data_IF_492691942207
#
_entry.id   IF_492691942207
#
_cell.length_a   1.000
_cell.length_b   1.000
_cell.length_c   1.000
_cell.angle_alpha   90.00
_cell.angle_beta   90.00
_cell.angle_gamma   90.00
#
_symmetry.space_group_name_H-M   'P 1'
#
loop_
_entity.id
_entity.type
_entity.pdbx_description
1 polymer ?
#
# COMPACT_ATOMS: atom_id res chain seq x y z
N UNK A 1 -3.66 0.16 -17.35
CA UNK A 1 -4.36 -0.10 -16.17
C UNK A 1 -5.94 -0.21 -16.56
N UNK A 2 -6.63 -1.37 -15.88
CA UNK A 2 -7.41 -1.78 -16.49
C UNK A 2 -8.68 -0.68 -15.78
N UNK A 3 -10.21 -1.04 -15.89
CA UNK A 3 -10.60 0.09 -16.07
C UNK A 3 -10.86 0.17 -13.94
N UNK A 4 -11.30 -1.03 -13.31
CA UNK A 4 -11.44 -0.97 -12.10
C UNK A 4 -10.04 -0.21 -11.24
N UNK A 5 -8.99 -0.45 -11.90
CA UNK A 5 -8.13 0.07 -11.65
C UNK A 5 -7.98 1.69 -10.98
N UNK A 6 -8.65 2.03 -12.49
CA UNK A 6 -8.63 3.77 -12.60
C UNK A 6 -9.87 4.14 -11.79
N UNK A 7 -10.82 3.21 -12.18
CA UNK A 7 -11.96 4.20 -11.75
C UNK A 7 -12.81 3.72 -10.24
N UNK A 8 -12.42 2.15 -9.64
CA UNK A 8 -12.86 2.14 -8.50
C UNK A 8 -11.84 2.02 -7.42
N UNK A 9 -12.82 2.75 -6.32
CA UNK A 9 -11.90 3.25 -4.84
C UNK A 9 -11.79 2.00 -4.14
N UNK A 10 -10.97 1.38 -3.76
CA UNK A 10 -10.41 0.59 -2.66
C UNK A 10 -9.58 0.57 -1.69
N UNK A 11 -9.23 -0.79 -0.65
CA UNK A 11 -7.93 0.10 0.33
C UNK A 11 -6.51 0.06 -0.72
N UNK A 12 -5.79 0.06 -0.88
CA UNK A 12 -3.88 0.47 -1.52
C UNK A 12 -3.27 0.42 -0.86
N UNK A 13 -2.56 -0.14 -1.01
CA UNK A 13 -0.84 0.16 -0.24
C UNK A 13 0.08 0.01 -1.77
N UNK A 14 1.19 1.18 -1.36
CA UNK A 14 2.16 0.71 -2.16
C UNK A 14 3.69 1.36 -1.18
N UNK A 15 4.89 0.34 -1.68
CA UNK A 15 5.61 0.36 -0.94
C UNK A 15 7.12 0.77 -1.72
N UNK A 16 7.67 1.60 -1.40
CA UNK A 16 8.14 2.73 -2.26
C UNK A 16 10.05 3.45 -1.96
N UNK A 17 10.79 3.99 -2.42
CA UNK A 17 12.00 4.70 -2.36
C UNK A 17 12.00 5.94 -1.83
N UNK A 18 12.16 6.38 -0.66
CA UNK A 18 12.18 8.14 -0.57
C UNK A 18 13.31 8.69 0.13
N UNK A 19 14.57 8.90 -0.83
CA UNK A 19 15.89 9.57 -0.60
C UNK A 19 16.73 7.98 0.24
N UNK A 20 17.07 7.98 1.41
CA UNK A 20 17.44 7.03 2.25
C UNK A 20 16.49 6.09 2.43
N UNK A 21 15.46 6.12 2.47
CA UNK A 21 14.22 5.57 3.57
C UNK A 21 13.41 4.53 2.76
N UNK A 22 12.72 3.64 2.91
CA UNK A 22 11.76 3.31 2.43
C UNK A 22 10.09 3.76 3.69
N UNK A 23 9.67 3.77 2.17
CA UNK A 23 7.82 4.45 2.35
C UNK A 23 7.15 2.86 1.95
N UNK A 24 6.23 2.37 3.21
CA UNK A 24 5.30 1.96 3.00
C UNK A 24 3.96 2.43 3.63
N UNK A 25 2.90 2.74 2.42
CA UNK A 25 1.46 3.72 2.44
C UNK A 25 0.57 2.70 2.22
N UNK A 26 0.05 3.23 2.96
CA UNK A 26 -1.74 2.07 2.42
C UNK A 26 -2.73 3.57 2.80
N UNK A 27 -4.15 3.50 2.42
CA UNK A 27 -4.91 3.69 2.13
C UNK A 27 -6.45 3.32 2.68
N UNK A 28 -7.57 3.63 2.81
CA UNK A 28 -9.09 3.55 3.41
C UNK A 28 -9.42 3.31 1.68
N UNK A 29 -9.38 4.06 1.05
CA UNK A 29 -10.24 4.40 -0.16
C UNK A 29 -9.01 5.16 -1.31
N UNK A 30 -8.68 4.43 -2.47
CA UNK A 30 -8.26 4.82 -3.35
C UNK A 30 -8.07 4.24 -4.56
N UNK A 31 -8.00 4.63 -5.96
CA UNK A 31 -7.82 4.17 -7.33
C UNK A 31 -6.24 3.88 -7.58
N UNK A 32 -5.30 3.89 -8.32
CA UNK A 32 -4.29 3.27 -8.70
C UNK A 32 -4.00 4.57 -8.91
N UNK A 33 -4.54 5.72 -9.79
CA UNK A 33 -3.88 7.10 -9.64
C UNK A 33 -4.12 7.86 -8.21
N UNK A 34 -4.80 8.03 -7.70
CA UNK A 34 -4.95 8.32 -6.34
C UNK A 34 -3.08 7.77 -6.00
N UNK A 35 -3.06 6.37 -6.18
CA UNK A 35 -1.93 5.89 -5.53
C UNK A 35 -0.63 6.85 -5.95
N UNK A 36 -0.50 6.77 -6.95
CA UNK A 36 0.75 7.56 -7.80
C UNK A 36 0.99 8.94 -7.32
N UNK A 37 -0.41 9.94 -7.37
CA UNK A 37 -0.37 10.91 -6.86
C UNK A 37 0.19 11.25 -5.27
N UNK A 38 -0.05 10.33 -4.35
CA UNK A 38 0.00 10.27 -3.17
C UNK A 38 1.46 10.02 -2.82
N UNK A 39 1.89 9.00 -3.74
CA UNK A 39 3.44 8.56 -3.80
C UNK A 39 4.20 9.77 -4.41
N UNK A 40 3.88 10.88 -4.84
CA UNK A 40 4.34 12.27 -5.68
C UNK A 40 5.00 12.92 -4.52
N UNK A 41 3.48 13.33 -4.05
CA UNK A 41 3.28 13.81 -2.64
C UNK A 41 4.27 13.81 -1.47
N UNK A 42 4.53 12.76 -1.27
CA UNK A 42 5.00 11.83 -0.33
C UNK A 42 6.91 11.92 -0.81
N UNK A 43 7.01 12.42 -2.00
CA UNK A 43 8.54 12.04 -2.10
C UNK A 43 9.19 10.76 -2.08
N UNK A 44 8.06 9.73 -2.78
CA UNK A 44 8.75 8.46 -3.09
C UNK A 44 9.18 8.38 -4.87
N UNK A 45 10.00 8.13 -5.08
CA UNK A 45 10.61 8.08 -6.34
C UNK A 45 10.43 6.89 -7.31
N UNK A 46 10.16 5.68 -6.45
CA UNK A 46 10.18 4.41 -7.74
C UNK A 46 9.11 3.92 -6.00
N UNK A 47 8.31 3.21 -7.03
CA UNK A 47 6.97 2.62 -6.03
C UNK A 47 6.36 1.55 -6.50
N UNK A 48 5.96 0.11 -5.64
CA UNK A 48 5.62 -0.83 -6.53
C UNK A 48 4.14 -0.72 -5.91
N UNK A 49 2.96 -1.09 -6.31
CA UNK A 49 1.61 -1.42 -5.64
C UNK A 49 1.15 -3.05 -5.34
N UNK A 50 1.12 -2.90 -4.29
CA UNK A 50 0.74 -4.06 -3.41
C UNK A 50 -0.53 -4.50 -3.65
N UNK A 51 -1.03 -6.02 -3.05
CA UNK A 51 -2.47 -6.20 -2.68
C UNK A 51 -3.05 -4.97 -2.17
N UNK A 52 -4.40 -5.54 -3.09
CA UNK A 52 -5.51 -4.26 -2.29
C UNK A 52 -6.65 -5.08 -1.30
N UNK A 53 -7.82 -3.73 -1.05
CA UNK A 53 -8.88 -4.69 -0.97
C UNK A 53 -9.05 -5.15 0.36
N UNK A 54 -9.15 -6.86 0.74
CA UNK A 54 -9.73 -7.18 1.66
C UNK A 54 -8.16 -7.71 2.01
N UNK A 55 -7.34 -7.66 1.48
CA UNK A 55 -5.88 -8.18 1.68
C UNK A 55 -4.90 -7.23 2.46
N UNK A 56 -5.23 -5.86 2.57
CA UNK A 56 -4.80 -5.11 2.78
C UNK A 56 -4.88 -5.11 4.50
N UNK A 57 -3.36 -5.49 5.32
CA UNK A 57 -3.20 -5.43 6.77
C UNK A 57 -1.85 -4.50 6.84
N UNK A 58 -1.75 -3.70 7.98
CA UNK A 58 -0.62 -3.62 8.37
C UNK A 58 -0.83 -4.15 9.66
N UNK A 59 0.75 -5.10 10.10
CA UNK A 59 1.06 -5.16 11.96
C UNK A 59 2.24 -4.24 12.13
N UNK A 60 1.95 -3.51 13.00
CA UNK A 60 2.85 -2.77 13.66
C UNK A 60 3.59 -2.96 15.01
N UNK A 61 4.67 -3.37 15.48
CA UNK A 61 4.96 -3.87 17.08
C UNK A 61 4.20 -5.06 17.71
N UNK A 62 3.87 -5.90 16.54
CA UNK A 62 2.51 -6.86 17.33
C UNK A 62 1.54 -6.92 17.44
N UNK A 63 0.73 -5.01 17.10
CA UNK A 63 -0.72 -4.90 16.53
C UNK A 63 -1.40 -4.45 15.56
N UNK A 64 -2.14 -5.64 15.52
CA UNK A 64 -3.47 -5.27 13.97
C UNK A 64 -3.60 -3.62 13.84
N UNK A 65 -3.09 -2.61 12.78
CA UNK A 65 -3.30 -1.53 12.72
C UNK A 65 -4.32 -0.99 11.97
N UNK A 66 -4.33 -1.86 10.55
CA UNK A 66 -5.13 -1.90 9.68
C UNK A 66 -5.21 -3.13 9.01
N UNK A 67 -6.70 -3.11 8.77
CA UNK A 67 -7.45 -4.55 8.34
C UNK A 67 -8.92 -3.89 7.45
N UNK A 68 -9.09 -5.57 6.57
CA UNK A 68 -9.65 -6.45 7.48
C UNK A 68 -8.89 -8.09 7.23
N UNK A 69 -8.08 -7.96 6.92
CA UNK A 69 -6.58 -8.63 6.74
C UNK A 69 -7.25 -9.93 6.69
N UNK A 70 -7.76 -10.45 5.18
CA UNK A 70 -7.59 -12.06 4.95
C UNK A 70 -6.13 -12.66 4.66
N UNK A 71 -6.27 -13.83 5.18
CA UNK A 71 -5.51 -15.40 4.69
C UNK A 71 -4.57 -14.98 3.80
N UNK A 72 -3.25 -14.50 3.75
CA UNK A 72 -2.47 -14.33 2.81
C UNK A 72 -0.76 -15.28 2.59
N UNK A 73 -0.99 -15.19 1.35
CA UNK A 73 0.37 -16.27 1.33
C UNK A 73 1.70 -15.31 0.89
N UNK A 74 1.58 -14.72 1.03
CA UNK A 74 2.65 -13.56 0.83
C UNK A 74 2.59 -11.87 1.83
N UNK A 75 3.83 -11.70 2.44
CA UNK A 75 3.95 -10.79 3.55
C UNK A 75 4.90 -9.97 3.14
N UNK A 76 5.34 -8.46 3.54
CA UNK A 76 6.66 -8.01 3.47
C UNK A 76 6.74 -7.67 5.34
N UNK A 77 7.99 -8.13 5.34
CA UNK A 77 8.49 -8.13 6.69
C UNK A 77 9.42 -7.52 6.97
N UNK A 78 9.56 -6.62 7.65
CA UNK A 78 10.55 -5.75 8.34
C UNK A 78 11.27 -6.12 9.50
N UNK A 79 12.39 -7.42 9.51
CA UNK A 79 12.85 -7.48 10.93
C UNK A 79 13.74 -6.54 11.77
N UNK A 80 14.88 -7.10 12.62
CA UNK A 80 15.46 -6.96 13.39
C UNK A 80 17.17 -7.00 12.87
#
# INVERSE_FOLDING_TARGET
>A
LDYKQREVKTRQAIIGKSGNNIKLVTTRSATVPDMAEIAQNLEISDSLLLDGGSSTTLIYKGSHKIGPGRDMPTAIIFGD
#
